data_IF_757847428237
#
_entry.id   IF_757847428237
#
_cell.length_a   1.000
_cell.length_b   1.000
_cell.length_c   1.000
_cell.angle_alpha   90.00
_cell.angle_beta   90.00
_cell.angle_gamma   90.00
#
_symmetry.space_group_name_H-M   'P 1'
#
loop_
_entity.id
_entity.type
_entity.pdbx_description
1 polymer ?
#
# COMPACT_ATOMS: atom_id res chain seq x y z
N UNK A 1 40.72 17.55 -12.96
CA UNK A 1 39.45 17.85 -12.85
C UNK A 1 38.62 17.85 -10.98
N UNK A 2 39.03 18.75 -10.48
CA UNK A 2 38.39 18.77 -9.23
C UNK A 2 37.15 18.23 -9.35
N UNK A 3 36.14 17.53 -8.46
CA UNK A 3 35.32 17.05 -8.34
C UNK A 3 34.94 18.23 -7.33
N UNK A 4 33.82 19.43 -7.42
CA UNK A 4 33.21 19.77 -6.50
C UNK A 4 32.56 19.33 -5.77
N UNK A 5 33.33 18.68 -4.56
CA UNK A 5 32.22 18.56 -3.49
C UNK A 5 31.50 19.25 -3.01
N UNK A 6 29.95 19.72 -3.45
CA UNK A 6 29.06 20.18 -2.67
C UNK A 6 28.24 19.34 -1.66
N UNK A 7 28.29 19.68 -0.03
CA UNK A 7 28.06 19.05 0.72
C UNK A 7 26.31 18.47 0.29
N UNK A 8 26.48 17.06 0.28
CA UNK A 8 25.29 16.58 -0.17
C UNK A 8 24.53 16.35 0.59
N UNK A 9 22.59 16.74 0.49
CA UNK A 9 21.75 16.44 1.23
C UNK A 9 21.59 14.98 1.37
N UNK A 10 21.89 14.24 2.62
CA UNK A 10 21.95 12.98 3.28
C UNK A 10 20.43 12.58 3.63
N UNK A 11 19.56 11.84 3.15
CA UNK A 11 17.59 11.27 3.67
C UNK A 11 17.84 9.78 4.10
N UNK A 12 17.40 9.59 4.83
CA UNK A 12 17.03 8.07 5.00
C UNK A 12 15.45 8.11 5.05
N UNK A 13 15.00 7.08 4.21
CA UNK A 13 13.81 6.81 4.08
C UNK A 13 13.55 5.40 4.28
N UNK A 14 12.67 5.35 5.83
CA UNK A 14 12.83 3.86 6.92
C UNK A 14 11.24 3.08 5.80
N UNK A 15 11.16 1.90 5.39
CA UNK A 15 10.27 1.27 4.38
C UNK A 15 10.38 1.76 2.98
N UNK A 16 10.16 0.34 2.62
CA UNK A 16 10.76 0.49 0.91
C UNK A 16 9.20 0.38 0.36
N UNK A 17 8.44 0.40 0.99
CA UNK A 17 7.01 0.69 0.59
C UNK A 17 6.50 1.48 -0.20
N UNK A 18 4.87 1.64 -0.69
CA UNK A 18 4.57 2.64 -1.47
C UNK A 18 4.87 4.09 -1.23
N UNK A 19 4.84 4.61 -0.04
CA UNK A 19 4.92 5.89 0.31
C UNK A 19 6.71 6.30 0.20
N UNK A 20 7.85 5.09 1.23
CA UNK A 20 9.09 5.38 0.85
C UNK A 20 9.63 5.83 -0.33
N UNK A 21 8.90 4.47 -1.25
CA UNK A 21 9.48 4.64 -2.67
C UNK A 21 8.58 5.60 -3.82
N UNK A 22 7.00 6.03 -3.58
CA UNK A 22 6.86 6.81 -3.88
C UNK A 22 7.92 8.56 -3.56
N UNK A 23 8.14 8.76 -2.67
CA UNK A 23 9.23 9.76 -2.06
C UNK A 23 10.44 9.73 -2.97
N UNK A 24 11.09 8.65 -2.88
CA UNK A 24 12.25 8.26 -3.42
C UNK A 24 12.25 8.54 -4.94
N UNK A 25 10.57 8.16 -5.77
CA UNK A 25 10.97 8.64 -7.25
C UNK A 25 10.46 10.26 -7.34
N UNK A 26 9.89 10.63 -6.43
CA UNK A 26 9.88 12.30 -6.67
C UNK A 26 11.19 12.84 -6.51
N UNK A 27 11.48 12.48 -5.23
CA UNK A 27 12.93 13.15 -5.57
C UNK A 27 14.13 12.77 -6.27
N UNK A 28 14.17 11.58 -6.73
CA UNK A 28 15.21 11.27 -8.02
C UNK A 28 14.81 12.02 -9.24
N UNK A 29 13.37 12.57 -9.24
CA UNK A 29 13.02 12.98 -10.56
C UNK A 29 13.41 14.83 -10.33
N UNK A 30 12.80 15.24 -9.59
CA UNK A 30 12.50 16.57 -9.06
C UNK A 30 13.09 17.43 -8.33
N UNK A 31 14.17 17.18 -7.41
CA UNK A 31 15.07 17.72 -6.57
C UNK A 31 16.08 18.48 -8.27
N UNK A 32 16.99 19.87 -7.47
CA UNK A 32 17.41 20.62 -8.50
C UNK A 32 18.97 20.51 -7.42
N UNK A 33 19.04 19.80 -6.32
CA UNK A 33 20.30 19.62 -5.21
C UNK A 33 20.67 18.75 -5.07
N UNK A 34 22.21 18.54 -4.78
CA UNK A 34 22.94 17.42 -4.39
C UNK A 34 22.19 16.73 -3.55
N UNK A 35 22.38 15.26 -3.56
CA UNK A 35 21.11 14.28 -2.54
C UNK A 35 21.96 12.92 -2.29
N UNK A 36 22.10 12.60 -1.36
CA UNK A 36 22.16 11.08 -0.89
C UNK A 36 21.00 10.59 -0.27
N UNK A 37 20.67 9.87 -0.96
CA UNK A 37 19.20 8.89 -0.38
C UNK A 37 19.48 7.36 -0.18
N UNK A 38 19.12 7.38 1.47
CA UNK A 38 19.42 5.71 1.45
C UNK A 38 17.90 5.16 1.39
N UNK A 39 17.18 4.42 0.53
CA UNK A 39 16.14 3.24 0.69
C UNK A 39 15.80 2.20 1.90
N UNK A 40 15.75 1.94 3.04
CA UNK A 40 15.79 0.95 3.84
C UNK A 40 14.58 0.00 3.99
N UNK A 41 14.92 -1.18 3.75
CA UNK A 41 13.69 -2.18 3.88
C UNK A 41 13.98 -3.22 4.11
N UNK A 42 13.40 -3.83 5.30
CA UNK A 42 13.97 -5.77 5.69
C UNK A 42 13.67 -5.95 5.01
N UNK A 43 12.81 -6.55 3.92
CA UNK A 43 12.48 -7.97 3.19
C UNK A 43 12.41 -6.84 2.14
N UNK A 44 13.54 -7.66 1.36
CA UNK A 44 14.06 -7.52 -0.32
C UNK A 44 12.70 -7.55 -0.88
N UNK A 45 11.74 -8.51 -0.80
CA UNK A 45 10.83 -8.78 -1.72
C UNK A 45 9.58 -7.67 -1.95
N UNK A 46 9.83 -6.87 -0.74
CA UNK A 46 8.71 -5.31 -0.59
C UNK A 46 9.44 -4.73 -0.72
N UNK A 47 10.55 -4.41 -1.53
CA UNK A 47 11.51 -3.42 -1.82
C UNK A 47 10.87 -2.68 -3.08
N UNK A 48 10.60 -1.45 -3.13
CA UNK A 48 9.59 -0.83 -4.29
C UNK A 48 8.09 -0.99 -4.18
N UNK A 49 7.57 -2.61 -3.33
CA UNK A 49 6.37 -2.89 -3.28
C UNK A 49 5.71 -2.42 -2.33
N UNK A 50 5.74 -2.31 -0.78
CA UNK A 50 5.33 -2.70 0.90
C UNK A 50 4.77 -3.94 -0.01
N UNK A 51 4.33 -4.16 1.86
CA UNK A 51 3.61 -5.44 2.20
C UNK A 51 2.29 -5.67 0.98
N UNK A 52 1.51 -4.13 0.98
CA UNK A 52 0.10 -4.54 0.32
C UNK A 52 0.16 -4.86 -1.18
N UNK A 53 1.55 -4.72 -1.95
CA UNK A 53 1.63 -4.69 -3.29
C UNK A 53 2.83 -5.92 -3.50
N UNK A 54 3.08 -6.44 -2.44
CA UNK A 54 4.61 -7.97 -2.51
C UNK A 54 2.91 -8.96 -2.74
N UNK A 55 1.97 -9.53 -2.90
CA UNK A 55 1.23 -10.44 -2.47
C UNK A 55 1.18 -11.36 -3.54
N UNK A 56 1.18 -12.45 -4.08
CA UNK A 56 1.67 -13.30 -4.77
C UNK A 56 -0.12 -14.16 -5.64
N UNK A 57 -1.10 -13.38 -5.56
CA UNK A 57 -2.01 -13.88 -5.24
C UNK A 57 -2.92 -13.08 -7.18
N UNK A 58 -3.96 -13.57 -7.71
CA UNK A 58 -4.21 -12.76 -8.81
C UNK A 58 -5.55 -12.32 -7.99
N UNK A 59 -6.01 -13.08 -6.95
CA UNK A 59 -7.21 -12.92 -6.48
C UNK A 59 -7.44 -11.62 -5.74
N UNK A 60 -6.00 -11.28 -5.07
CA UNK A 60 -6.02 -9.90 -4.23
C UNK A 60 -6.13 -8.62 -4.98
N UNK A 61 -7.59 -8.07 -5.30
CA UNK A 61 -7.55 -6.97 -6.15
C UNK A 61 -7.31 -5.95 -5.59
N UNK A 62 -6.96 -5.02 -5.77
CA UNK A 62 -7.22 -3.32 -5.99
C UNK A 62 -8.34 -2.78 -5.24
N UNK A 63 -8.56 -1.81 -4.28
CA UNK A 63 -9.79 -1.38 -4.04
C UNK A 63 -10.22 -0.19 -4.72
N UNK A 64 -8.93 0.07 -5.21
CA UNK A 64 -9.84 1.73 -6.25
C UNK A 64 -8.93 1.47 -8.22
N UNK A 65 -9.73 1.70 -8.61
CA UNK A 65 -9.74 1.62 -10.17
C UNK A 65 -8.56 1.92 -11.05
N UNK A 66 -7.64 1.33 -12.00
CA UNK A 66 -6.28 1.58 -12.34
C UNK A 66 -6.39 3.00 -12.65
N UNK A 67 -7.32 3.94 -13.36
CA UNK A 67 -7.46 5.24 -13.50
C UNK A 67 -7.39 6.18 -12.11
N UNK A 68 -7.79 5.38 -11.01
CA UNK A 68 -6.94 6.39 -9.78
C UNK A 68 -6.17 5.94 -8.97
N UNK A 69 -5.21 5.13 -9.56
CA UNK A 69 -3.99 4.30 -8.83
C UNK A 69 -3.05 5.24 -9.66
N UNK A 70 -2.73 6.23 -10.27
CA UNK A 70 -1.18 6.88 -10.64
C UNK A 70 -0.31 7.34 -9.43
N UNK A 71 0.87 6.88 -9.26
CA UNK A 71 1.70 7.39 -9.07
C UNK A 71 1.87 8.97 -9.19
N UNK A 72 1.57 9.43 -10.70
CA UNK A 72 1.73 10.84 -10.61
C UNK A 72 0.06 12.06 -11.02
N UNK A 73 0.18 12.61 -10.06
CA UNK A 73 -0.84 13.74 -10.30
C UNK A 73 -1.31 14.16 -11.61
N UNK A 74 -0.70 14.74 -12.11
CA UNK A 74 -0.59 14.79 -13.32
C UNK A 74 -0.58 14.21 -14.62
N UNK A 75 -0.74 13.10 -14.11
CA UNK A 75 -1.22 11.75 -15.26
C UNK A 75 -1.90 10.77 -14.31
N UNK A 76 -2.83 11.21 -14.07
CA UNK A 76 -3.47 9.50 -13.95
C UNK A 76 -4.03 8.46 -14.60
N UNK A 77 -3.93 8.60 -15.78
CA UNK A 77 -3.94 7.16 -16.53
C UNK A 77 -2.30 6.22 -16.89
N UNK A 78 -1.33 6.72 -16.24
CA UNK A 78 0.02 6.55 -15.92
C UNK A 78 -0.11 4.72 -15.54
N UNK A 79 -0.54 4.59 -14.26
CA UNK A 79 -0.61 2.97 -14.10
C UNK A 79 -1.23 2.47 -15.51
N UNK A 80 -2.36 2.68 -15.62
CA UNK A 80 -2.92 1.66 -16.87
C UNK A 80 -2.12 1.99 -18.19
N UNK A 81 -1.79 2.85 -18.29
CA UNK A 81 -0.67 3.55 -19.72
C UNK A 81 0.41 1.95 -19.57
N UNK A 82 1.32 2.20 -18.60
CA UNK A 82 1.98 1.11 -18.02
C UNK A 82 1.64 -0.05 -18.76
N UNK A 83 0.94 -0.70 -17.62
CA UNK A 83 -0.22 -1.98 -18.15
C UNK A 83 -0.08 -2.00 -19.55
N UNK A 84 -0.63 -1.32 -20.12
CA UNK A 84 -1.03 -1.47 -21.54
C UNK A 84 0.13 -1.86 -22.07
N UNK A 85 0.99 -1.04 -22.04
CA UNK A 85 2.64 -1.88 -22.67
C UNK A 85 3.40 -3.23 -22.49
N UNK A 86 2.66 -3.83 -21.26
CA UNK A 86 3.03 -4.90 -20.98
C UNK A 86 1.97 -5.75 -20.47
N UNK A 87 1.22 -5.61 -21.49
CA UNK A 87 -0.13 -6.66 -20.90
C UNK A 87 0.28 -8.01 -21.31
N UNK A 88 1.09 -8.04 -22.25
CA UNK A 88 1.47 -9.70 -22.34
C UNK A 88 2.36 -10.21 -21.73
N UNK A 89 3.36 -9.73 -20.71
CA UNK A 89 4.13 -10.52 -19.77
C UNK A 89 2.87 -10.80 -18.57
N UNK A 90 1.43 -10.16 -18.35
CA UNK A 90 0.51 -11.38 -17.81
C UNK A 90 -0.01 -12.02 -18.74
N UNK A 91 -0.16 -12.77 -20.38
CA UNK A 91 -1.31 -13.80 -20.63
C UNK A 91 -1.80 -15.01 -20.10
N UNK A 92 -1.46 -15.21 -18.59
CA UNK A 92 -1.88 -15.96 -17.85
C UNK A 92 -3.07 -15.52 -16.99
N UNK A 93 -3.18 -14.44 -16.88
CA UNK A 93 -4.46 -13.92 -16.21
C UNK A 93 -5.81 -13.92 -17.14
N UNK A 94 -6.29 -14.66 -17.12
CA UNK A 94 -7.37 -15.18 -18.13
C UNK A 94 -8.90 -13.76 -18.09
N UNK A 95 -8.60 -12.73 -17.29
CA UNK A 95 -9.55 -11.75 -17.43
C UNK A 95 -9.11 -10.51 -18.05
N UNK A 96 -9.60 -9.90 -18.84
CA UNK A 96 -9.64 -8.41 -19.52
C UNK A 96 -9.28 -7.40 -18.53
N UNK A 97 -8.41 -6.76 -18.49
CA UNK A 97 -8.37 -5.39 -17.83
C UNK A 97 -7.98 -3.86 -18.65
N UNK A 98 -9.40 -3.22 -18.06
CA UNK A 98 -9.50 -1.65 -18.61
C UNK A 98 -9.35 -0.91 -17.41
N UNK A 99 -8.82 0.69 -17.69
CA UNK A 99 -8.88 1.66 -17.17
C UNK A 99 -9.89 1.56 -15.33
N UNK A 100 -10.71 0.88 -16.14
CA UNK A 100 -11.79 1.28 -14.41
C UNK A 100 -11.77 -0.10 -13.97
N UNK A 101 -11.45 -1.07 -14.23
CA UNK A 101 -10.69 -3.04 -13.68
C UNK A 101 -10.27 -2.39 -12.29
N UNK A 102 -10.33 -3.08 -11.42
CA UNK A 102 -9.94 -3.28 -10.31
C UNK A 102 -8.72 -4.39 -10.54
N UNK A 103 -7.46 -3.94 -10.53
CA UNK A 103 -6.15 -4.88 -11.30
C UNK A 103 -5.56 -5.48 -10.16
N UNK A 104 -5.52 -6.86 -10.04
CA UNK A 104 -4.44 -7.55 -8.95
C UNK A 104 -3.18 -6.55 -8.45
N UNK A 105 -3.43 -6.84 -6.83
CA UNK A 105 -2.52 -5.89 -6.55
C UNK A 105 -0.96 -6.21 -6.82
N UNK A 106 -0.44 -6.97 -7.18
CA UNK A 106 0.78 -7.67 -7.19
C UNK A 106 1.14 -6.86 -8.99
N UNK A 107 0.12 -6.53 -9.60
CA UNK A 107 0.56 -5.83 -10.86
C UNK A 107 0.93 -4.33 -10.83
N UNK A 108 -0.08 -4.18 -9.77
CA UNK A 108 0.62 -2.34 -9.51
C UNK A 108 1.84 -2.33 -8.17
N UNK A 109 2.00 -3.63 -7.73
CA UNK A 109 3.69 -3.41 -7.05
C UNK A 109 5.06 -3.98 -8.43
N UNK A 110 4.55 -4.68 -9.01
CA UNK A 110 5.61 -4.50 -10.72
C UNK A 110 5.21 -2.86 -10.99
N UNK A 111 4.08 -2.48 -11.24
CA UNK A 111 4.31 -0.83 -11.53
C UNK A 111 5.23 0.18 -10.76
N UNK A 112 5.19 -0.45 -9.49
CA UNK A 112 5.92 0.78 -8.47
C UNK A 112 7.03 0.66 -8.58
N UNK A 113 7.75 -1.19 -8.50
CA UNK A 113 8.86 -1.32 -8.55
C UNK A 113 9.41 -1.19 -10.34
N UNK A 114 8.97 -0.99 -11.23
CA UNK A 114 9.21 -0.50 -12.66
C UNK A 114 9.20 1.04 -12.67
N UNK A 115 8.67 2.05 -11.55
CA UNK A 115 9.04 3.15 -11.66
C UNK A 115 10.09 3.43 -10.86
N UNK A 116 10.51 3.09 -9.68
CA UNK A 116 11.29 3.56 -8.61
C UNK A 116 12.47 2.88 -9.07
N UNK A 117 12.68 1.57 -10.12
CA UNK A 117 14.30 1.75 -10.72
C UNK A 117 14.01 2.18 -11.90
N UNK A 118 13.18 2.64 -12.72
CA UNK A 118 13.35 3.13 -13.97
C UNK A 118 14.21 5.21 -13.53
N UNK A 119 13.61 5.52 -11.80
CA UNK A 119 14.14 6.88 -11.82
C UNK A 119 15.39 6.52 -11.12
N UNK A 120 15.48 5.52 -10.23
CA UNK A 120 17.03 5.06 -9.82
C UNK A 120 18.15 5.47 -10.76
N UNK A 121 17.53 4.65 -12.11
CA UNK A 121 18.81 4.36 -13.72
C UNK A 121 18.72 5.70 -14.08
N UNK A 122 17.98 6.59 -14.03
CA UNK A 122 17.87 7.71 -15.00
C UNK A 122 18.11 8.99 -13.90
N UNK A 123 18.42 9.29 -12.94
CA UNK A 123 19.05 9.75 -11.61
C UNK A 123 19.99 11.04 -12.19
N UNK A 124 20.51 12.26 -12.14
CA UNK A 124 21.28 12.99 -12.12
C UNK A 124 22.51 12.58 -11.98
N UNK A 125 23.49 12.98 -12.22
CA UNK A 125 24.81 12.35 -11.31
C UNK A 125 24.86 12.97 -10.06
N UNK A 126 24.45 14.28 -9.69
CA UNK A 126 24.64 15.07 -8.64
C UNK A 126 23.99 14.14 -7.01
N UNK A 127 22.78 13.46 -7.98
CA UNK A 127 22.42 12.11 -6.55
C UNK A 127 22.79 10.88 -6.36
N UNK A 128 23.01 10.69 -5.30
CA UNK A 128 23.69 8.88 -4.94
C UNK A 128 21.89 8.82 -4.70
N UNK A 129 22.01 7.15 -5.13
CA UNK A 129 20.83 6.82 -4.57
C UNK A 129 20.77 5.07 -3.74
N UNK A 130 21.03 4.78 -2.67
CA UNK A 130 21.27 3.48 -1.98
C UNK A 130 20.30 2.81 -1.21
N UNK A 131 19.87 1.58 -2.03
CA UNK A 131 18.70 1.01 -1.53
C UNK A 131 19.67 0.21 -0.61
N UNK A 132 19.16 -0.05 0.57
CA UNK A 132 19.52 -1.31 1.85
C UNK A 132 18.08 -1.95 2.21
N UNK A 133 19.00 -2.81 2.67
CA UNK A 133 18.42 -4.20 2.35
C UNK A 133 18.59 -4.94 3.68
N UNK A 134 18.30 -3.91 4.96
CA UNK A 134 18.60 -3.82 6.16
C UNK A 134 16.99 -3.27 7.30
N UNK A 135 16.94 -3.95 8.64
CA UNK A 135 16.07 -3.48 9.05
C UNK A 135 16.71 -2.20 9.95
N UNK A 136 16.10 -0.94 9.88
CA UNK A 136 15.91 0.42 11.12
C UNK A 136 15.88 -0.13 12.22
N UNK A 137 16.67 -0.20 13.52
CA UNK A 137 16.39 -0.47 14.68
C UNK A 137 15.55 0.47 15.53
N UNK A 138 16.86 1.95 15.30
CA UNK A 138 16.63 2.49 16.46
C UNK A 138 17.38 4.31 15.85
N UNK A 139 17.00 5.39 15.94
CA UNK A 139 17.46 6.33 15.45
C UNK A 139 17.46 7.66 16.55
N UNK A 140 18.56 8.40 16.58
CA UNK A 140 18.87 9.17 17.54
C UNK A 140 19.05 10.53 17.04
N UNK A 141 18.46 12.11 17.51
CA UNK A 141 18.89 13.04 17.05
C UNK A 141 20.00 13.66 17.71
N UNK A 142 21.50 13.81 17.40
CA UNK A 142 22.58 14.41 18.11
C UNK A 142 22.77 15.39 16.77
N UNK A 143 22.72 17.16 17.82
CA UNK A 143 22.70 18.56 17.47
C UNK A 143 22.04 18.54 16.57
N UNK A 144 22.43 18.62 14.90
CA UNK A 144 21.62 18.43 13.70
C UNK A 144 21.41 17.27 12.91
N UNK A 145 21.45 15.76 12.91
CA UNK A 145 21.79 15.02 12.56
C UNK A 145 21.21 13.95 12.95
N UNK A 146 20.46 12.63 12.13
CA UNK A 146 20.06 11.81 12.80
C UNK A 146 21.02 10.90 12.84
N UNK A 147 21.28 9.78 13.84
CA UNK A 147 22.39 8.38 13.82
C UNK A 147 20.87 7.37 13.67
N UNK A 148 21.36 6.54 12.81
CA UNK A 148 20.45 5.37 12.67
C UNK A 148 20.96 4.30 12.39
N UNK A 149 20.11 3.28 13.64
CA UNK A 149 20.88 2.44 13.97
C UNK A 149 20.52 1.07 13.27
N UNK A 150 21.00 0.54 12.47
CA UNK A 150 20.71 -0.80 11.74
C UNK A 150 20.59 -1.97 12.40
N UNK A 151 19.71 -3.30 12.15
CA UNK A 151 19.86 -4.50 12.59
C UNK A 151 21.32 -5.19 12.19
N UNK A 152 21.61 -4.91 11.54
CA UNK A 152 23.37 -4.85 11.27
C UNK A 152 24.31 -4.76 12.24
N UNK A 153 24.27 -3.54 13.15
CA UNK A 153 24.95 -2.78 13.63
C UNK A 153 25.53 -1.65 12.84
N UNK A 154 25.31 -1.49 12.04
CA UNK A 154 25.30 -0.36 10.38
C UNK A 154 25.12 0.95 11.45
N UNK A 155 25.62 1.73 11.81
CA UNK A 155 25.15 3.10 11.96
C UNK A 155 25.06 4.32 10.68
N UNK A 156 23.67 4.43 10.52
CA UNK A 156 24.02 5.99 9.39
C UNK A 156 23.90 6.99 10.01
N UNK A 157 24.60 7.86 9.70
CA UNK A 157 24.42 9.30 10.21
C UNK A 157 23.89 10.71 8.81
N UNK A 158 22.66 10.82 8.14
CA UNK A 158 21.72 11.70 7.61
C UNK A 158 21.09 12.76 8.46
N UNK A 159 21.32 13.86 7.36
CA UNK A 159 20.59 15.17 8.33
C UNK A 159 19.03 15.03 7.93
N UNK A 160 18.08 13.74 7.56
CA UNK A 160 16.93 13.77 7.16
C UNK A 160 16.62 12.43 7.33
N UNK A 161 15.73 12.37 7.93
CA UNK A 161 14.96 11.20 8.86
C UNK A 161 13.51 11.47 8.11
N UNK A 162 13.32 10.10 7.22
CA UNK A 162 11.84 9.83 6.96
C UNK A 162 11.07 8.80 7.44
N UNK A 163 9.88 8.77 8.18
CA UNK A 163 9.48 7.05 8.18
C UNK A 163 8.26 6.66 7.88
N UNK A 164 8.63 6.00 6.86
CA UNK A 164 7.49 5.31 5.96
C UNK A 164 7.17 4.08 5.60
N UNK A 165 7.36 3.60 6.81
CA UNK A 165 7.16 2.02 7.64
C UNK A 165 5.71 1.65 7.24
N UNK A 166 4.75 2.38 6.83
CA UNK A 166 3.54 1.51 6.37
C UNK A 166 2.34 1.30 7.60
N UNK A 167 1.61 0.56 7.45
CA UNK A 167 0.85 -0.12 8.53
C UNK A 167 1.06 -0.77 9.44
N UNK A 168 1.18 -0.57 10.58
CA UNK A 168 1.64 -1.61 11.41
C UNK A 168 1.01 -3.03 11.42
N UNK A 169 1.82 -4.48 11.70
CA UNK A 169 0.84 -5.26 11.87
C UNK A 169 -0.50 -5.01 13.02
N UNK A 170 -1.36 -5.73 12.86
CA UNK A 170 -2.62 -6.46 13.32
C UNK A 170 -1.89 -6.76 15.15
N UNK A 171 -2.25 -5.54 16.20
CA UNK A 171 -1.95 -5.80 17.48
C UNK A 171 -2.78 -7.28 17.90
N UNK A 172 -2.80 -7.87 18.60
CA UNK A 172 -3.44 -8.99 19.52
C UNK A 172 -4.72 -8.48 20.54
N UNK A 173 -5.82 -8.85 20.05
CA UNK A 173 -6.90 -8.38 21.16
C UNK A 173 -6.52 -8.79 22.30
N UNK A 174 -6.66 -7.67 22.94
CA UNK A 174 -6.55 -7.50 24.40
C UNK A 174 -7.26 -8.05 25.41
N UNK A 175 -8.37 -8.94 24.49
CA UNK A 175 -9.17 -9.90 25.97
C UNK A 175 -8.72 -11.65 25.46
N UNK A 176 -7.68 -11.58 24.43
CA UNK A 176 -7.06 -13.36 23.81
C UNK A 176 -6.93 -13.11 25.43
N UNK A 177 -6.23 -14.84 25.94
CA UNK A 177 -5.73 -14.94 27.08
C UNK A 177 -4.43 -15.14 26.43
N UNK A 178 -3.14 -15.45 27.50
CA UNK A 178 -1.67 -16.15 27.10
C UNK A 178 -2.01 -17.30 26.76
N UNK A 179 -3.08 -18.24 27.05
CA UNK A 179 -2.79 -19.66 26.21
C UNK A 179 -3.25 -19.15 25.01
N UNK A 180 -3.83 -18.30 24.18
CA UNK A 180 -4.69 -18.43 23.11
C UNK A 180 -3.18 -17.84 22.42
N UNK A 181 -3.05 -16.75 22.53
CA UNK A 181 -2.01 -15.89 21.84
C UNK A 181 -0.49 -17.17 21.80
N UNK A 182 -0.30 -18.11 22.96
CA UNK A 182 0.96 -18.90 22.63
C UNK A 182 0.67 -20.11 21.90
N UNK A 183 -0.70 -20.34 21.54
CA UNK A 183 -1.22 -21.69 20.42
C UNK A 183 -0.80 -21.64 19.11
N UNK A 184 -0.16 -22.66 18.63
CA UNK A 184 0.45 -22.58 17.31
C UNK A 184 -1.13 -22.39 16.17
N UNK A 185 -2.33 -22.90 16.72
CA UNK A 185 -3.27 -22.47 16.30
C UNK A 185 -3.75 -21.05 15.61
N UNK A 186 -3.18 -20.13 16.02
CA UNK A 186 -3.88 -18.69 16.40
C UNK A 186 -2.52 -17.87 15.63
N UNK A 187 -3.11 -17.85 14.93
CA UNK A 187 -2.47 -16.89 13.29
C UNK A 187 -2.76 -15.27 13.47
N UNK A 188 -1.75 -14.78 13.87
CA UNK A 188 -1.92 -13.17 14.35
C UNK A 188 -2.00 -12.31 13.23
N UNK A 189 -0.87 -12.51 11.77
CA UNK A 189 -1.19 -11.87 10.49
C UNK A 189 -1.45 -12.60 9.69
N UNK A 190 -2.67 -12.17 8.85
CA UNK A 190 -3.48 -12.63 8.05
C UNK A 190 -2.64 -12.32 6.47
N UNK A 191 -1.51 -11.57 6.79
CA UNK A 191 -0.57 -11.21 5.08
C UNK A 191 0.73 -12.28 5.50
N UNK A 192 0.94 -13.11 6.32
CA UNK A 192 2.03 -13.93 6.49
C UNK A 192 1.98 -15.39 5.88
N UNK A 193 1.87 -15.40 4.73
CA UNK A 193 1.56 -16.38 3.38
C UNK A 193 2.40 -17.75 4.61
N UNK A 194 3.39 -17.43 5.19
CA UNK A 194 3.44 -19.04 6.19
C UNK A 194 2.64 -19.36 7.00
N UNK A 195 1.92 -18.75 7.70
CA UNK A 195 1.08 -18.91 8.25
C UNK A 195 -0.06 -20.04 7.93
N UNK A 196 -0.19 -19.72 6.51
CA UNK A 196 -1.01 -20.86 5.86
C UNK A 196 -0.87 -22.07 5.23
N UNK A 197 0.39 -22.42 5.60
CA UNK A 197 1.08 -23.46 5.31
C UNK A 197 1.05 -24.63 6.53
N UNK A 198 0.24 -24.41 7.57
CA UNK A 198 -0.38 -24.99 8.99
C UNK A 198 -1.49 -25.39 9.03
N UNK A 199 -2.26 -25.04 7.54
CA UNK A 199 -3.62 -24.71 7.98
C UNK A 199 -4.08 -26.29 6.58
N UNK A 200 -4.90 -27.49 7.21
CA UNK A 200 -5.29 -28.82 6.48
C UNK A 200 -6.56 -28.02 5.49
N UNK A 201 -6.22 -28.78 4.13
CA UNK A 201 -7.84 -28.26 3.32
C UNK A 201 -9.10 -28.62 3.82
N UNK A 202 -9.56 -29.34 5.54
CA UNK A 202 -10.57 -29.49 6.00
C UNK A 202 -10.41 -29.29 7.22
N UNK A 203 -9.39 -28.15 7.57
CA UNK A 203 -9.89 -27.68 9.43
C UNK A 203 -11.07 -27.03 9.27
N UNK A 204 -11.15 -26.43 10.56
CA UNK A 204 -12.29 -25.07 10.69
C UNK A 204 -11.40 -24.38 11.09
N UNK A 205 -12.28 -22.86 10.52
CA UNK A 205 -11.15 -21.73 10.70
C UNK A 205 -11.81 -20.86 11.24
N UNK A 206 -11.72 -20.30 12.39
CA UNK A 206 -12.45 -18.68 13.01
C UNK A 206 -11.56 -17.63 12.40
N UNK A 207 -12.20 -16.45 11.97
CA UNK A 207 -11.74 -15.53 11.66
C UNK A 207 -12.67 -14.43 12.37
N UNK A 208 -11.72 -13.73 12.89
CA UNK A 208 -12.19 -12.58 14.13
C UNK A 208 -11.74 -11.35 13.39
N UNK A 209 -13.33 -10.86 12.59
CA UNK A 209 -13.43 -9.71 11.84
C UNK A 209 -14.07 -9.82 10.50
N UNK A 210 -14.96 -9.22 9.74
CA UNK A 210 -15.74 -9.41 8.61
C UNK A 210 -15.32 -8.23 7.88
N UNK A 211 -14.19 -7.60 7.35
CA UNK A 211 -13.81 -6.38 7.00
C UNK A 211 -13.15 -6.89 5.51
N UNK A 212 -12.39 -5.77 4.87
CA UNK A 212 -11.96 -6.37 3.77
C UNK A 212 -10.86 -7.48 4.19
N UNK A 213 -10.10 -7.22 5.23
CA UNK A 213 -8.69 -8.59 5.60
C UNK A 213 -9.39 -9.62 5.85
N UNK A 214 -10.53 -10.13 6.08
CA UNK A 214 -11.02 -11.20 6.12
C UNK A 214 -11.39 -11.68 4.67
N UNK A 215 -11.83 -10.88 3.52
CA UNK A 215 -11.91 -11.04 2.11
C UNK A 215 -10.44 -11.62 1.41
N UNK A 216 -9.46 -10.60 1.86
CA UNK A 216 -7.73 -11.27 1.47
C UNK A 216 -7.48 -12.59 1.95
N UNK A 217 -7.74 -12.99 3.42
CA UNK A 217 -8.12 -14.07 3.90
C UNK A 217 -8.73 -15.34 3.58
N UNK A 218 -10.14 -15.00 2.97
CA UNK A 218 -10.51 -16.08 2.01
C UNK A 218 -10.14 -16.20 0.71
N UNK A 219 -9.86 -15.35 0.01
CA UNK A 219 -9.08 -15.02 -1.28
C UNK A 219 -7.64 -16.20 -1.15
N UNK A 220 -6.81 -16.30 -0.18
CA UNK A 220 -5.53 -16.65 0.36
C UNK A 220 -5.80 -18.13 0.13
N UNK A 221 -6.92 -18.20 1.26
CA UNK A 221 -7.38 -19.93 1.49
C UNK A 221 -8.24 -20.77 0.06
N UNK A 222 -8.98 -19.97 -0.84
CA UNK A 222 -9.35 -20.60 -1.99
C UNK A 222 -8.40 -20.49 -3.08
N UNK A 223 -6.95 -19.96 -3.19
CA UNK A 223 -5.93 -19.91 -3.82
C UNK A 223 -5.35 -21.66 -3.41
N UNK A 224 -5.52 -21.64 -2.01
CA UNK A 224 -4.87 -23.50 -1.46
C UNK A 224 -5.97 -24.11 -1.44
N UNK A 225 -6.98 -24.23 -2.62
CA UNK A 225 -7.82 -25.08 -2.78
C UNK A 225 -8.70 -25.94 -1.08
N UNK A 226 -8.67 -25.30 -0.20
CA UNK A 226 -9.49 -24.81 0.92
C UNK A 226 -10.71 -25.62 1.02
N UNK A 227 -10.87 -26.07 1.50
CA UNK A 227 -12.76 -27.50 1.38
C UNK A 227 -13.41 -27.28 3.09
N UNK A 228 -12.76 -26.57 3.88
CA UNK A 228 -12.70 -26.33 5.17
C UNK A 228 -14.35 -25.67 5.39
N UNK A 229 -14.59 -25.77 7.05
CA UNK A 229 -15.58 -24.50 7.09
C UNK A 229 -14.66 -23.24 7.83
N UNK A 230 -15.42 -22.32 6.88
CA UNK A 230 -14.76 -21.15 7.80
C UNK A 230 -15.68 -20.21 8.56
N UNK A 231 -15.97 -20.07 9.84
CA UNK A 231 -16.71 -18.93 10.29
C UNK A 231 -16.45 -17.58 10.53
N UNK A 232 -17.16 -16.50 10.18
CA UNK A 232 -16.52 -15.47 10.65
C UNK A 232 -16.97 -14.75 11.60
N UNK A 233 -16.37 -14.29 12.73
CA UNK A 233 -17.13 -13.35 14.08
C UNK A 233 -17.44 -11.96 13.60
N UNK A 234 -17.99 -10.93 13.59
CA UNK A 234 -18.48 -9.75 13.31
C UNK A 234 -19.51 -9.37 14.57
N UNK A 235 -18.73 -7.69 15.12
CA UNK A 235 -19.01 -7.22 15.97
C UNK A 235 -20.49 -6.76 15.37
N UNK A 236 -20.08 -6.11 13.99
CA UNK A 236 -21.25 -5.40 13.58
C UNK A 236 -22.37 -6.41 12.92
N UNK A 237 -22.13 -7.48 12.31
CA UNK A 237 -23.31 -8.51 11.40
C UNK A 237 -22.73 -7.85 9.88
N UNK A 238 -21.86 -6.96 9.36
CA UNK A 238 -21.94 -6.43 7.88
C UNK A 238 -20.80 -6.93 7.56
N UNK A 239 -20.35 -7.22 6.27
CA UNK A 239 -20.31 -7.56 5.41
C UNK A 239 -19.65 -6.52 4.98
N UNK A 240 -18.43 -6.43 3.59
CA UNK A 240 -17.69 -5.40 3.10
C UNK A 240 -18.98 -5.42 1.99
N UNK A 241 -19.34 -4.11 1.47
CA UNK A 241 -20.17 -3.91 -0.01
C UNK A 241 -18.92 -4.19 -1.06
N UNK A 242 -19.90 -4.64 -1.96
CA UNK A 242 -19.25 -4.78 -3.59
C UNK A 242 -19.30 -3.70 -4.08
N UNK A 243 -18.00 -3.75 -4.55
CA UNK A 243 -17.29 -2.15 -4.98
C UNK A 243 -17.38 -2.64 -6.52
N UNK A 244 -18.65 -1.92 -6.95
CA UNK A 244 -18.89 -1.97 -8.43
C UNK A 244 -18.10 -0.72 -9.12
N UNK A 245 -17.22 -0.30 -10.41
CA UNK A 245 -17.11 0.41 -10.83
C UNK A 245 -17.76 1.42 -11.20
N UNK A 246 -18.15 2.82 -10.45
CA UNK A 246 -19.09 3.43 -10.56
C UNK A 246 -20.09 3.87 -12.31
N UNK A 247 -21.32 3.40 -12.26
CA UNK A 247 -22.00 3.43 -13.21
C UNK A 247 -22.42 4.92 -13.83
N UNK A 248 -22.75 6.04 -12.29
CA UNK A 248 -23.07 6.83 -12.64
C UNK A 248 -22.44 8.36 -12.37
N UNK A 249 -23.07 9.44 -13.58
CA UNK A 249 -22.35 10.44 -13.88
C UNK A 249 -22.49 11.10 -12.35
N UNK A 250 -21.60 12.08 -11.82
CA UNK A 250 -21.27 12.69 -10.53
C UNK A 250 -22.70 13.64 -11.01
N UNK A 251 -23.57 14.17 -10.11
CA UNK A 251 -23.85 15.12 -10.24
C UNK A 251 -23.24 16.65 -10.88
N UNK A 252 -23.16 17.39 -11.41
CA UNK A 252 -21.79 18.42 -12.00
C UNK A 252 -21.87 19.74 -11.02
N UNK A 253 -22.38 19.42 -9.83
CA UNK A 253 -22.21 20.53 -8.82
C UNK A 253 -22.24 19.41 -7.60
N UNK A 254 -21.23 19.45 -6.47
CA UNK A 254 -21.47 19.48 -5.39
C UNK A 254 -21.39 20.66 -4.35
N UNK A 255 -22.21 20.14 -3.39
CA UNK A 255 -22.09 21.64 -2.49
C UNK A 255 -20.48 22.02 -2.57
N UNK A 256 -20.59 23.86 -2.00
CA UNK A 256 -19.59 23.82 -1.78
C UNK A 256 -18.84 24.14 -0.25
N UNK A 257 -18.52 23.64 0.53
CA UNK A 257 -17.69 23.40 1.73
C UNK A 257 -17.33 24.29 2.27
N UNK A 258 -17.46 25.54 2.86
CA UNK A 258 -16.38 26.50 3.38
C UNK A 258 -17.05 26.82 5.45
N UNK A 259 -18.00 25.67 5.82
CA UNK A 259 -18.22 25.82 6.82
C UNK A 259 -17.44 25.39 8.08
N UNK A 260 -18.43 24.74 9.14
CA UNK A 260 -17.91 24.06 9.79
C UNK A 260 -17.65 22.67 9.48
N UNK A 261 -17.15 21.84 9.98
CA UNK A 261 -17.40 20.52 9.43
C UNK A 261 -18.77 19.78 10.27
N UNK A 262 -19.19 20.42 11.16
CA UNK A 262 -20.49 19.87 11.44
C UNK A 262 -21.67 20.23 10.23
N UNK A 263 -21.68 21.48 9.98
CA UNK A 263 -22.70 21.90 8.86
C UNK A 263 -22.12 21.20 7.89
N UNK A 264 -21.07 21.67 7.72
CA UNK A 264 -20.38 20.69 5.61
C UNK A 264 -21.17 19.60 5.71
N UNK A 265 -21.00 18.40 6.97
CA UNK A 265 -21.53 16.97 7.06
C UNK A 265 -22.53 16.91 6.84
N UNK A 266 -23.83 18.20 7.64
CA UNK A 266 -25.09 17.84 7.90
C UNK A 266 -25.86 18.25 6.32
N UNK A 267 -24.77 19.42 5.83
CA UNK A 267 -25.37 19.59 3.98
C UNK A 267 -24.93 18.97 3.45
N UNK A 268 -24.41 17.77 3.52
CA UNK A 268 -23.85 17.08 2.36
C UNK A 268 -25.05 15.72 2.44
N UNK A 269 -25.18 15.13 4.07
CA UNK A 269 -26.41 14.24 3.89
C UNK A 269 -27.47 14.81 3.31
N UNK A 270 -27.79 15.98 3.99
CA UNK A 270 -29.28 16.56 3.11
C UNK A 270 -29.15 16.50 1.93
N UNK A 271 -27.82 16.31 0.82
CA UNK A 271 -27.75 16.91 -0.34
C UNK A 271 -27.77 14.82 -1.00
N UNK A 272 -26.94 14.38 0.20
CA UNK A 272 -27.12 12.78 -0.39
C UNK A 272 -28.30 12.31 -0.49
N UNK A 273 -29.69 12.66 1.02
CA UNK A 273 -30.88 12.36 0.44
C UNK A 273 -31.47 12.85 -0.55
N UNK A 274 -31.35 13.87 -1.04
CA UNK A 274 -32.38 14.16 -2.18
C UNK A 274 -31.58 13.83 -3.57
N UNK A 275 -30.51 13.33 -3.41
CA UNK A 275 -29.87 12.49 -4.67
C UNK A 275 -29.93 11.23 -4.84
N UNK A 276 -30.86 10.72 -4.32
CA UNK A 276 -30.92 9.37 -3.82
C UNK A 276 -30.59 8.16 -5.06
N UNK A 277 -30.44 9.19 -6.23
CA UNK A 277 -29.76 8.24 -7.33
C UNK A 277 -27.97 7.58 -7.71
N UNK A 278 -27.69 8.16 -6.18
CA UNK A 278 -26.12 8.40 -6.30
C UNK A 278 -26.55 7.65 -5.21
N UNK A 279 -25.66 6.95 -5.40
CA UNK A 279 -25.07 6.10 -4.21
C UNK A 279 -23.60 6.50 -3.59
N UNK A 280 -24.02 7.05 -1.91
CA UNK A 280 -22.96 7.02 -1.53
C UNK A 280 -22.04 6.62 -1.46
N UNK A 281 -21.51 5.15 -1.63
CA UNK A 281 -20.53 4.62 -2.32
C UNK A 281 -19.78 4.92 -3.44
N UNK A 282 -20.54 5.69 -4.72
CA UNK A 282 -20.46 6.07 -5.93
C UNK A 282 -19.36 7.67 -5.61
N UNK A 283 -20.12 8.38 -4.97
CA UNK A 283 -19.57 9.56 -4.23
C UNK A 283 -18.50 9.86 -3.56
N UNK A 284 -18.44 8.61 -2.95
CA UNK A 284 -17.31 8.88 -2.32
C UNK A 284 -15.76 7.83 -2.79
N UNK A 285 -16.44 6.87 -4.19
CA UNK A 285 -15.14 6.74 -4.98
C UNK A 285 -14.81 7.37 -5.75
N UNK A 286 -16.02 8.65 -6.52
CA UNK A 286 -15.77 9.62 -7.08
C UNK A 286 -14.90 11.02 -6.44
N UNK A 287 -15.02 11.31 -5.24
CA UNK A 287 -14.34 12.01 -4.74
C UNK A 287 -13.01 11.24 -3.78
N UNK A 288 -12.55 10.12 -4.12
CA UNK A 288 -11.40 9.88 -4.01
C UNK A 288 -10.70 10.11 -4.73
N UNK A 289 -9.45 10.90 -4.53
CA UNK A 289 -7.92 10.86 -5.34
C UNK A 289 -7.43 9.99 -5.89
#
# INVERSE_FOLDING_TARGET
MEKNHYSRTSVAIIGGGLSGSLLAIKLLNQTKIPLQIFLIESAKKRYGRGVAYSPNSIYQKLNVTAKNMSLFEDNPMHFYDWWKSRNRDYFYLQEKFDENSFFPRFIYGDYLEANLNFYANKKPEFIDFLPINDEAVDATLDSSRWSITLASGTILHVQLLVLATGNIPPANPSYLSKEVLENKRYLDNPWNDSLFETINAKDNIGILGSGLSMVDVLMTLKRKDFDGKIVSFSRSGKFPLVHEAPTVQIPSQLPEFAGALRSDLKMFREWINQNSEVSSANLISAIRP
#
